data_IF_528020871346
#
_entry.id   IF_528020871346
#
_cell.length_a   1.000
_cell.length_b   1.000
_cell.length_c   1.000
_cell.angle_alpha   90.00
_cell.angle_beta   90.00
_cell.angle_gamma   90.00
#
_symmetry.space_group_name_H-M   'P 1'
#
loop_
_entity.id
_entity.type
_entity.pdbx_description
1 polymer ?
#
# COMPACT_ATOMS: atom_id res chain seq x y z
N UNK A 1 -16.13 -1.80 -14.54
CA UNK A 1 -16.95 -2.32 -13.58
C UNK A 1 -16.86 -2.36 -11.91
N UNK A 2 -16.71 -3.72 -12.42
CA UNK A 2 -16.22 -3.89 -10.22
C UNK A 2 -15.92 -3.01 -9.52
N UNK A 3 -14.65 -2.13 -9.85
CA UNK A 3 -13.69 -1.58 -9.50
C UNK A 3 -14.60 -0.11 -8.95
N UNK A 4 -15.23 0.64 -9.88
CA UNK A 4 -16.03 1.33 -9.76
C UNK A 4 -17.23 1.34 -8.81
N UNK A 5 -17.91 0.05 -8.69
CA UNK A 5 -18.55 -0.29 -7.66
C UNK A 5 -18.11 -0.42 -6.06
N UNK A 6 -16.82 -1.33 -5.89
CA UNK A 6 -15.81 -1.24 -5.13
C UNK A 6 -15.60 0.63 -4.58
N UNK A 7 -15.51 1.28 -5.17
CA UNK A 7 -15.28 2.56 -4.93
C UNK A 7 -16.39 3.20 -4.40
N UNK A 8 -17.42 2.95 -5.09
CA UNK A 8 -19.00 3.85 -4.22
C UNK A 8 -19.66 2.93 -3.25
N UNK A 9 -19.52 1.73 -3.28
CA UNK A 9 -19.62 1.15 -2.19
C UNK A 9 -19.28 0.55 -1.29
N UNK A 10 -17.71 0.68 -0.96
CA UNK A 10 -17.10 0.94 0.09
C UNK A 10 -15.93 1.57 0.38
N UNK A 11 -15.58 2.65 -0.62
CA UNK A 11 -14.86 3.81 -0.15
C UNK A 11 -15.47 4.93 0.40
N UNK A 12 -15.97 5.57 -0.16
CA UNK A 12 -17.07 6.74 -0.61
C UNK A 12 -17.86 7.13 0.39
N UNK A 13 -18.79 5.88 0.62
CA UNK A 13 -19.51 5.76 1.79
C UNK A 13 -18.94 5.67 3.25
N UNK A 14 -17.22 5.26 3.48
CA UNK A 14 -16.82 5.78 4.44
C UNK A 14 -15.91 6.97 5.03
N UNK A 15 -16.15 7.86 4.53
CA UNK A 15 -16.19 9.30 4.92
C UNK A 15 -14.93 9.40 3.96
N UNK A 16 -14.33 8.35 2.63
CA UNK A 16 -13.16 8.62 2.53
C UNK A 16 -13.44 10.13 0.72
N UNK A 17 -12.72 11.33 1.19
CA UNK A 17 -13.98 12.22 0.57
C UNK A 17 -12.39 13.18 -0.35
N UNK A 18 -11.03 12.73 -0.30
CA UNK A 18 -10.42 13.43 -0.75
C UNK A 18 -10.65 12.71 -2.57
N UNK A 19 -10.59 13.40 -3.59
CA UNK A 19 -9.89 12.98 -4.80
C UNK A 19 -8.74 12.36 -5.15
N UNK A 20 -7.69 12.25 -4.69
CA UNK A 20 -6.71 11.87 -5.05
C UNK A 20 -6.64 10.70 -4.92
N UNK A 21 -6.99 10.38 -3.66
CA UNK A 21 -7.66 8.99 -3.13
C UNK A 21 -8.29 8.21 -3.93
N UNK A 22 -9.29 8.82 -4.20
CA UNK A 22 -10.86 7.94 -4.79
C UNK A 22 -9.70 7.89 -6.32
N UNK A 23 -9.50 8.34 -7.20
CA UNK A 23 -9.08 8.01 -8.05
C UNK A 23 -7.64 7.56 -8.77
N UNK A 24 -7.23 7.36 -7.44
CA UNK A 24 -6.00 6.17 -7.10
C UNK A 24 -6.65 5.04 -7.00
N UNK A 25 -7.33 4.65 -6.48
CA UNK A 25 -8.54 3.05 -6.07
C UNK A 25 -9.23 2.87 -7.03
N UNK A 26 -9.59 4.00 -8.29
CA UNK A 26 -10.74 3.89 -9.30
C UNK A 26 -9.52 3.13 -10.52
N UNK A 27 -8.04 3.75 -10.38
CA UNK A 27 -6.74 3.33 -11.54
C UNK A 27 -6.57 2.20 -11.25
N UNK A 28 -5.86 1.70 -10.07
CA UNK A 28 -5.01 0.70 -9.58
C UNK A 28 -5.97 -0.56 -9.73
N UNK A 29 -5.98 -1.70 -10.61
CA UNK A 29 -6.43 -2.64 -10.90
C UNK A 29 -6.55 -3.72 -9.77
N UNK A 30 -6.87 -3.58 -8.58
CA UNK A 30 -6.71 -4.79 -7.61
C UNK A 30 -6.50 -6.12 -8.28
N UNK A 31 -6.89 -6.80 -8.80
CA UNK A 31 -7.29 -7.86 -9.55
C UNK A 31 -6.30 -8.42 -10.11
N UNK A 32 -5.23 -7.60 -9.88
CA UNK A 32 -3.53 -7.93 -10.19
C UNK A 32 -3.00 -8.18 -9.09
N UNK A 33 -3.24 -8.22 -7.88
CA UNK A 33 -2.41 -8.07 -7.12
C UNK A 33 -2.54 -9.19 -5.92
N UNK A 34 -3.43 -10.19 -6.66
CA UNK A 34 -4.35 -11.56 -5.48
C UNK A 34 -3.83 -12.65 -6.56
N UNK A 35 -3.76 -13.60 -5.93
CA UNK A 35 -3.11 -15.21 -7.17
C UNK A 35 -4.52 -15.15 -8.07
N UNK A 36 -3.97 -15.91 -8.86
CA UNK A 36 -4.85 -15.70 -10.58
C UNK A 36 -6.23 -16.52 -10.19
N UNK A 37 -6.22 -17.96 -9.05
CA UNK A 37 -7.45 -18.31 -8.83
C UNK A 37 -8.61 -17.75 -8.39
N UNK A 38 -7.97 -16.18 -7.90
CA UNK A 38 -8.89 -15.57 -6.94
C UNK A 38 -9.11 -14.03 -7.13
N UNK A 39 -8.93 -13.85 -8.37
CA UNK A 39 -9.37 -12.61 -9.08
C UNK A 39 -11.02 -12.05 -8.68
N UNK A 40 -11.75 -13.10 -9.10
CA UNK A 40 -13.08 -12.43 -9.06
C UNK A 40 -13.90 -12.19 -7.83
N UNK A 41 -12.69 -12.25 -6.90
CA UNK A 41 -12.70 -12.51 -5.11
C UNK A 41 -12.39 -10.98 -4.99
N UNK A 42 -11.47 -10.09 -5.76
CA UNK A 42 -10.46 -9.34 -5.52
C UNK A 42 -11.03 -7.62 -4.94
N UNK A 43 -12.33 -7.92 -5.29
CA UNK A 43 -12.75 -6.79 -4.79
C UNK A 43 -14.44 -6.85 -3.61
N UNK A 44 -13.78 -8.19 -3.31
CA UNK A 44 -15.02 -8.09 -1.60
C UNK A 44 -14.36 -7.35 -0.56
N UNK A 45 -15.34 -6.97 0.18
CA UNK A 45 -15.09 -6.06 1.28
C UNK A 45 -14.17 -6.52 2.75
N UNK A 46 -13.35 -7.12 2.13
CA UNK A 46 -12.75 -7.65 3.50
C UNK A 46 -10.77 -8.10 2.77
N UNK A 47 -10.56 -8.29 4.01
CA UNK A 47 -9.41 -8.65 4.00
C UNK A 47 -8.69 -9.60 3.18
N UNK A 48 -8.05 -9.66 1.96
CA UNK A 48 -7.23 -10.90 1.20
C UNK A 48 -6.12 -11.28 1.31
N UNK A 49 -6.08 -12.87 2.16
CA UNK A 49 -5.18 -13.46 2.43
C UNK A 49 -4.18 -13.70 1.23
N UNK A 50 -2.76 -13.86 1.13
CA UNK A 50 -1.61 -13.77 0.40
C UNK A 50 -0.66 -14.42 0.29
N UNK A 51 -0.71 -14.47 1.69
CA UNK A 51 0.24 -15.98 2.66
C UNK A 51 0.16 -16.16 3.51
N UNK A 52 0.93 -16.87 4.68
CA UNK A 52 0.94 -17.01 6.07
C UNK A 52 0.29 -15.94 6.93
N UNK A 53 1.16 -14.94 6.64
CA UNK A 53 0.93 -13.81 7.73
C UNK A 53 0.86 -12.40 6.74
N UNK A 54 0.33 -12.25 5.48
CA UNK A 54 0.19 -11.09 4.48
C UNK A 54 -1.31 -11.25 4.28
N UNK A 55 -1.67 -10.04 4.26
CA UNK A 55 -3.06 -9.57 3.80
C UNK A 55 -3.04 -8.48 3.21
N UNK A 56 -3.28 -8.35 1.70
CA UNK A 56 -3.94 -6.95 1.17
C UNK A 56 -5.11 -6.52 2.18
N UNK A 57 -5.26 -5.39 3.10
CA UNK A 57 -6.25 -4.67 3.31
C UNK A 57 -7.51 -4.75 2.81
N UNK A 58 -8.33 -4.47 3.10
CA UNK A 58 -10.11 -4.66 2.58
C UNK A 58 -9.58 -2.79 2.20
N UNK A 59 -10.03 -2.98 0.94
CA UNK A 59 -10.24 -0.99 0.31
C UNK A 59 -10.93 -0.31 0.89
N UNK A 60 -11.43 -0.66 2.18
CA UNK A 60 -12.17 0.90 2.70
C UNK A 60 -11.28 0.85 4.20
N UNK A 61 -10.63 0.18 4.77
CA UNK A 61 -9.29 0.16 5.90
C UNK A 61 -8.21 0.93 4.97
N UNK A 62 -7.74 0.21 3.77
CA UNK A 62 -6.51 0.97 2.98
C UNK A 62 -7.14 2.62 3.09
N UNK A 63 -8.07 3.15 2.17
CA UNK A 63 -8.32 4.23 1.94
C UNK A 63 -8.90 5.13 2.98
N UNK A 64 -9.11 4.61 4.15
CA UNK A 64 -9.35 5.62 5.68
C UNK A 64 -8.05 5.84 5.57
N UNK A 65 -6.85 4.75 6.16
CA UNK A 65 -5.53 4.99 6.26
C UNK A 65 -5.26 6.28 5.20
N UNK A 66 -4.99 6.46 4.02
CA UNK A 66 -4.89 7.49 3.44
C UNK A 66 -5.53 8.65 3.53
N UNK A 67 -6.93 8.53 3.65
CA UNK A 67 -7.60 9.70 4.17
C UNK A 67 -6.65 10.28 4.84
N UNK A 68 -7.03 9.90 6.07
CA UNK A 68 -6.34 10.58 7.45
C UNK A 68 -4.77 10.91 7.00
N UNK A 69 -3.83 9.87 6.68
CA UNK A 69 -2.78 10.61 5.91
C UNK A 69 -2.16 11.25 5.80
N UNK A 70 -3.60 11.88 4.59
CA UNK A 70 -3.34 12.92 3.68
C UNK A 70 -1.93 13.59 2.79
N UNK A 71 -1.82 11.93 2.01
CA UNK A 71 -0.59 11.60 1.37
C UNK A 71 -0.49 13.24 0.44
N UNK A 72 0.73 13.77 0.21
CA UNK A 72 0.72 14.69 -0.68
C UNK A 72 1.83 14.31 -2.08
N UNK A 73 1.87 15.14 -3.21
CA UNK A 73 2.68 14.71 -4.39
C UNK A 73 4.18 14.93 -3.95
N UNK A 74 4.36 15.13 -3.02
CA UNK A 74 6.27 16.10 -2.81
C UNK A 74 7.01 15.47 -1.75
N UNK A 75 5.47 14.13 -1.64
CA UNK A 75 6.04 13.32 0.33
C UNK A 75 6.99 12.09 -0.66
N UNK A 76 7.82 11.56 0.54
CA UNK A 76 8.27 10.28 0.45
C UNK A 76 7.83 9.40 1.35
N UNK A 77 7.04 8.29 0.67
CA UNK A 77 6.63 6.90 1.77
C UNK A 77 7.01 6.08 1.61
N UNK A 78 6.91 5.51 3.12
CA UNK A 78 7.79 3.89 3.11
C UNK A 78 6.53 3.25 3.70
N UNK A 79 6.26 2.03 2.66
CA UNK A 79 5.33 1.20 3.07
C UNK A 79 5.88 -0.07 3.26
N UNK A 80 4.98 -0.96 4.75
CA UNK A 80 6.07 -1.73 5.05
C UNK A 80 5.07 -3.23 5.04
N UNK A 81 5.74 -3.91 4.81
CA UNK A 81 4.36 -5.27 4.56
C UNK A 81 3.71 -5.21 3.45
N UNK A 82 4.77 -4.39 2.02
CA UNK A 82 3.42 -4.45 1.00
C UNK A 82 2.64 -5.65 0.10
N UNK A 83 3.31 -6.69 0.56
CA UNK A 83 2.78 -8.04 0.15
C UNK A 83 3.19 -8.22 -1.60
N UNK A 84 2.04 -8.14 -2.51
CA UNK A 84 2.03 -7.99 -3.50
C UNK A 84 1.94 -6.68 -4.28
N UNK A 85 1.94 -5.60 -3.31
CA UNK A 85 2.55 -4.32 -3.86
C UNK A 85 1.26 -3.32 -3.79
N UNK A 86 0.13 -3.75 -3.77
CA UNK A 86 -1.28 -3.12 -3.98
C UNK A 86 -1.07 -1.75 -3.72
N UNK A 87 -1.13 -1.54 -2.35
CA UNK A 87 -1.02 -0.34 -1.35
C UNK A 87 -0.09 0.61 -1.86
N UNK A 88 1.44 0.00 -2.03
CA UNK A 88 2.60 0.69 -2.98
C UNK A 88 1.79 1.24 -4.33
N UNK A 89 1.01 0.49 -5.37
CA UNK A 89 0.39 1.15 -6.52
C UNK A 89 -0.18 2.10 -6.52
N UNK A 90 -1.31 1.85 -5.15
CA UNK A 90 -2.13 3.08 -4.69
C UNK A 90 -0.93 4.55 -4.10
N UNK A 91 -0.68 3.84 -3.73
CA UNK A 91 0.07 5.54 -3.00
C UNK A 91 1.14 5.62 -4.00
N UNK A 92 1.35 5.14 -5.21
CA UNK A 92 2.45 5.70 -5.89
C UNK A 92 2.14 6.88 -6.87
N UNK A 93 0.42 6.97 -6.85
CA UNK A 93 0.05 8.06 -7.87
C UNK A 93 -0.37 8.96 -6.74
N UNK A 94 -0.08 9.36 -5.56
CA UNK A 94 -0.63 10.14 -4.80
C UNK A 94 0.67 10.84 -3.85
N UNK A 95 1.99 10.23 -4.11
CA UNK A 95 3.29 9.97 -3.51
C UNK A 95 4.28 10.82 -4.80
N UNK A 96 4.91 11.09 -4.17
CA UNK A 96 6.27 11.31 -5.36
C UNK A 96 7.28 10.14 -5.11
N UNK A 97 7.23 9.44 -4.31
CA UNK A 97 8.12 7.62 -4.44
C UNK A 97 7.96 7.10 -2.89
N UNK A 98 7.66 5.80 -3.65
CA UNK A 98 7.70 4.68 -2.33
C UNK A 98 8.11 4.00 -2.00
N UNK A 99 9.13 3.87 -0.98
CA UNK A 99 9.64 2.26 -0.69
C UNK A 99 8.87 1.45 -0.09
N UNK A 100 8.68 0.36 -0.64
CA UNK A 100 7.71 -0.84 -0.41
C UNK A 100 8.80 -1.85 -0.16
N UNK A 101 8.37 -2.16 1.31
CA UNK A 101 9.15 -3.26 2.31
C UNK A 101 8.27 -4.64 2.24
N UNK A 102 9.28 -5.70 1.77
CA UNK A 102 8.57 -6.86 2.22
C UNK A 102 9.71 -8.04 2.70
N UNK A 103 9.41 -8.98 3.27
CA UNK A 103 10.27 -9.81 4.05
C UNK A 103 10.33 -11.61 3.16
N UNK A 104 8.79 -11.10 2.31
CA UNK A 104 8.92 -13.07 1.93
C UNK A 104 9.28 -12.41 0.52
N UNK A 105 10.56 -13.12 -0.27
CA UNK A 105 11.10 -12.89 -1.45
C UNK A 105 10.18 -13.11 -2.58
N UNK A 106 9.59 -13.79 -2.49
CA UNK A 106 8.50 -14.57 -3.45
C UNK A 106 7.69 -13.27 -3.90
N UNK A 107 6.73 -13.34 -2.32
CA UNK A 107 6.08 -11.98 -2.52
C UNK A 107 6.49 -10.55 -3.33
N UNK A 108 7.94 -10.23 -2.50
CA UNK A 108 8.71 -9.16 -3.14
C UNK A 108 9.14 -9.13 -4.61
N UNK A 109 9.10 -10.45 -5.54
CA UNK A 109 9.75 -10.36 -6.47
C UNK A 109 8.22 -10.64 -7.24
N UNK A 110 7.15 -11.26 -6.68
CA UNK A 110 5.94 -10.92 -8.00
C UNK A 110 5.46 -9.51 -7.66
N UNK A 111 5.71 -8.56 -6.58
CA UNK A 111 5.24 -7.00 -6.29
C UNK A 111 6.28 -6.23 -7.44
N UNK A 112 7.29 -6.21 -7.37
CA UNK A 112 8.79 -5.87 -8.64
C UNK A 112 7.98 -6.16 -10.18
N UNK A 113 7.47 -7.18 -10.54
CA UNK A 113 6.65 -7.53 -11.86
C UNK A 113 5.32 -6.79 -11.91
N UNK A 114 4.74 -7.12 -10.61
CA UNK A 114 3.20 -6.68 -11.21
C UNK A 114 3.22 -4.66 -11.04
N UNK A 115 4.15 -4.19 -10.25
CA UNK A 115 4.49 -2.56 -10.12
C UNK A 115 4.68 -2.23 -11.34
N UNK A 116 5.58 -3.14 -11.88
CA UNK A 116 6.44 -3.02 -13.65
C UNK A 116 5.43 -2.99 -14.93
N UNK A 117 4.89 -4.13 -14.79
CA UNK A 117 3.63 -4.06 -15.58
C UNK A 117 2.36 -3.33 -15.56
N UNK A 118 2.17 -2.33 -14.46
CA UNK A 118 1.47 -1.42 -14.42
C UNK A 118 1.71 -0.05 -14.50
N UNK A 119 3.16 0.01 -14.61
CA UNK A 119 3.79 1.68 -15.15
C UNK A 119 3.91 2.04 -14.07
N UNK A 120 3.97 1.51 -12.89
CA UNK A 120 4.51 2.29 -11.23
C UNK A 120 5.59 2.92 -11.11
N UNK A 121 6.50 3.51 -11.91
CA UNK A 121 7.76 3.53 -12.06
C UNK A 121 8.61 4.24 -10.55
N UNK A 122 7.99 4.79 -9.87
CA UNK A 122 7.93 5.49 -8.78
C UNK A 122 7.86 4.67 -7.71
N UNK A 123 7.82 3.21 -7.51
CA UNK A 123 7.80 2.33 -6.50
C UNK A 123 9.24 1.38 -6.71
N UNK A 124 10.01 1.78 -5.50
CA UNK A 124 10.87 0.81 -5.16
C UNK A 124 10.23 -0.32 -4.19
N UNK A 125 10.75 -1.47 -4.38
CA UNK A 125 10.81 -2.66 -3.55
C UNK A 125 11.94 -3.31 -2.73
N UNK A 126 11.59 -3.26 -1.85
CA UNK A 126 12.98 -4.05 -0.82
C UNK A 126 12.97 -5.12 -0.33
N UNK A 127 13.49 -5.94 -0.36
CA UNK A 127 13.52 -7.17 0.47
C UNK A 127 14.33 -6.79 1.73
N UNK A 128 13.80 -6.89 2.88
CA UNK A 128 14.04 -6.86 3.87
C UNK A 128 13.54 -7.42 4.86
N UNK A 129 14.00 -7.16 6.11
CA UNK A 129 12.66 -7.50 7.44
C UNK A 129 12.05 -5.77 7.60
N UNK A 130 10.61 -6.45 8.39
CA UNK A 130 9.95 -5.30 8.61
C UNK A 130 10.37 -4.40 9.48
N UNK A 131 10.55 -5.22 10.41
CA UNK A 131 11.03 -4.34 11.87
C UNK A 131 12.24 -3.36 11.39
N UNK A 132 13.25 -3.89 10.55
CA UNK A 132 14.01 -2.57 10.10
C UNK A 132 13.80 -1.32 9.67
N UNK A 133 12.31 -1.62 8.46
CA UNK A 133 12.21 -0.56 7.32
C UNK A 133 13.10 -0.57 6.09
N UNK A 134 13.67 0.63 5.79
CA UNK A 134 14.68 1.00 4.96
C UNK A 134 15.24 2.25 5.00
N UNK A 135 16.02 2.27 6.00
CA UNK A 135 16.42 3.60 7.06
C UNK A 135 17.58 4.47 5.82
N UNK A 136 18.40 3.63 4.49
CA UNK A 136 18.84 4.55 3.70
C UNK A 136 18.49 4.97 2.49
N UNK A 137 16.73 4.53 2.83
CA UNK A 137 16.20 5.87 1.34
C UNK A 137 15.27 7.18 2.21
N UNK A 138 15.16 7.11 3.96
CA UNK A 138 14.81 7.89 4.50
C UNK A 138 15.79 9.37 4.96
N UNK A 139 15.15 10.43 5.42
CA UNK A 139 13.86 9.85 6.11
C UNK A 139 12.68 9.77 5.44
N UNK A 140 11.48 9.64 5.89
CA UNK A 140 9.85 9.74 5.22
C UNK A 140 9.18 10.55 5.93
N UNK A 141 8.51 11.06 5.34
CA UNK A 141 7.56 12.17 5.16
C UNK A 141 6.11 10.81 5.86
N UNK A 142 6.04 10.25 5.51
CA UNK A 142 4.78 9.17 5.81
C UNK A 142 5.31 7.46 5.76
N UNK A 143 5.19 7.14 7.06
CA UNK A 143 5.30 5.51 7.14
C UNK A 143 3.86 4.63 7.46
N UNK A 144 3.32 3.94 6.66
CA UNK A 144 2.49 3.30 6.71
C UNK A 144 2.79 1.49 6.78
N UNK A 145 2.21 0.70 7.86
CA UNK A 145 2.18 -0.41 7.71
C UNK A 145 0.55 -1.14 7.53
N UNK A 146 1.08 -2.26 6.62
CA UNK A 146 0.00 -3.38 6.13
C UNK A 146 -0.55 -4.38 6.55
N UNK A 147 -1.10 -3.97 7.84
CA UNK A 147 -1.48 -4.77 9.03
C UNK A 147 -1.51 -4.21 10.46
N UNK A 148 -2.19 -5.25 10.95
CA UNK A 148 -1.66 -4.83 13.06
C UNK A 148 -0.42 -5.60 13.33
N UNK A 149 0.09 -4.68 13.93
CA UNK A 149 1.44 -5.49 14.96
C UNK A 149 1.40 -4.75 16.41
N UNK A 150 2.11 -5.98 16.97
CA UNK A 150 2.14 -5.33 18.70
C UNK A 150 2.61 -4.37 18.96
N UNK A 151 3.72 -4.02 18.50
CA UNK A 151 4.69 -3.08 19.35
C UNK A 151 5.55 -2.26 17.54
N UNK A 152 5.84 -1.51 17.67
CA UNK A 152 5.90 -0.04 16.21
C UNK A 152 8.02 0.04 16.80
N UNK A 153 9.03 -0.80 16.44
CA UNK A 153 10.35 -0.79 16.95
C UNK A 153 10.82 0.79 16.79
N UNK A 154 11.51 1.14 17.88
CA UNK A 154 11.82 2.53 17.70
C UNK A 154 12.69 3.01 15.92
N UNK A 155 13.20 1.88 15.69
CA UNK A 155 14.01 2.19 14.53
C UNK A 155 13.36 2.05 13.65
N UNK A 156 12.04 1.76 13.45
CA UNK A 156 11.10 2.89 12.13
C UNK A 156 10.93 4.29 12.67
N UNK A 157 10.30 4.22 13.66
CA UNK A 157 9.95 5.84 14.14
C UNK A 157 11.41 6.82 14.16
N UNK A 158 12.49 6.35 14.51
CA UNK A 158 13.39 7.03 13.75
C UNK A 158 13.76 7.58 12.53
N UNK A 159 13.00 6.87 11.32
CA UNK A 159 13.55 6.76 10.06
C UNK A 159 12.02 7.79 9.28
N UNK A 160 10.99 8.62 10.04
CA UNK A 160 10.27 9.80 10.45
C UNK A 160 11.03 11.06 10.53
N UNK A 161 10.31 11.66 9.33
CA UNK A 161 11.08 12.94 9.44
C UNK A 161 10.38 14.20 10.53
N UNK A 162 10.63 15.05 11.25
CA UNK A 162 9.92 15.96 11.87
C UNK A 162 8.90 16.20 11.33
N UNK A 163 7.97 16.35 12.24
CA UNK A 163 6.49 16.22 11.68
C UNK A 163 5.69 15.19 10.76
N UNK A 164 6.52 14.30 10.14
CA UNK A 164 6.05 13.13 9.59
C UNK A 164 4.76 12.15 10.29
N UNK A 165 4.22 11.47 9.72
CA UNK A 165 3.15 11.27 9.82
C UNK A 165 2.96 9.15 9.80
#
# INVERSE_FOLDING_TARGET
>A
MRRQIMVDTQIRPSDVTKFPVIDAFLSIPREKFVPDGKREAAYIGENFQIGQSRVILDPRTLAKLLEALDVQKDELVLDIGTGLGYSSAVISLIAEVVIAVEDDSSLASEAEEILSEIGADNVVVQLGKLEDGAPEHGPYDIIILQGGVEEIPGSILKQLKNGGR
#
